data_IF_438224482712
#
_entry.id   IF_438224482712
#
_cell.length_a   1.000
_cell.length_b   1.000
_cell.length_c   1.000
_cell.angle_alpha   90.00
_cell.angle_beta   90.00
_cell.angle_gamma   90.00
#
_symmetry.space_group_name_H-M   'P 1'
#
loop_
_entity.id
_entity.type
_entity.pdbx_description
1 polymer ?
#
# COMPACT_ATOMS: atom_id res chain seq x y z
N UNK A 1 -1.85 27.14 2.94
CA UNK A 1 -1.25 27.86 1.09
C UNK A 1 -0.36 26.89 0.90
N UNK A 2 0.46 26.00 1.35
CA UNK A 2 1.42 25.67 1.15
C UNK A 2 1.71 25.36 -0.50
N UNK A 3 2.85 26.51 -1.31
CA UNK A 3 3.32 25.90 -2.42
C UNK A 3 4.07 24.14 -2.61
N UNK A 4 3.81 23.62 -3.84
CA UNK A 4 4.42 22.63 -3.82
C UNK A 4 5.52 23.24 -4.73
N UNK A 5 6.75 23.79 -4.50
CA UNK A 5 7.45 23.86 -4.90
C UNK A 5 8.28 22.40 -5.83
N UNK A 6 8.93 23.27 -6.55
CA UNK A 6 9.99 21.76 -7.60
C UNK A 6 10.12 20.48 -7.58
N UNK A 7 9.47 19.54 -7.14
CA UNK A 7 9.39 18.32 -7.52
C UNK A 7 10.94 17.98 -7.58
N UNK A 8 11.48 17.90 -6.20
CA UNK A 8 12.85 17.23 -7.22
C UNK A 8 12.82 15.23 -7.56
N UNK A 9 13.39 15.55 -8.15
CA UNK A 9 13.84 13.88 -9.00
C UNK A 9 14.12 12.77 -8.27
N UNK A 10 15.08 13.30 -7.07
CA UNK A 10 15.16 12.44 -6.36
C UNK A 10 15.17 12.78 -4.51
N UNK A 11 14.11 12.20 -3.54
CA UNK A 11 14.00 12.61 -2.57
C UNK A 11 14.64 11.96 -1.37
N UNK A 12 14.91 12.35 -0.21
CA UNK A 12 15.20 11.85 0.97
C UNK A 12 13.98 11.79 2.03
N UNK A 13 13.48 10.96 2.32
CA UNK A 13 13.03 11.47 3.79
C UNK A 13 13.89 10.38 5.31
N UNK A 14 14.35 10.99 6.09
CA UNK A 14 14.10 10.08 7.50
C UNK A 14 12.60 10.46 8.11
N UNK A 15 11.58 9.20 8.35
CA UNK A 15 10.45 9.08 9.01
C UNK A 15 10.72 9.18 10.46
N UNK A 16 10.24 9.94 11.58
CA UNK A 16 10.50 9.97 12.88
C UNK A 16 10.07 8.62 13.72
N UNK A 17 10.90 8.04 14.63
CA UNK A 17 10.63 6.60 14.80
C UNK A 17 9.37 6.50 16.08
N UNK A 18 8.78 7.03 15.89
CA UNK A 18 7.63 7.50 16.86
C UNK A 18 6.53 7.59 15.75
N UNK A 19 6.24 7.75 14.21
CA UNK A 19 5.79 7.82 13.87
C UNK A 19 5.32 6.53 13.21
N UNK A 20 3.74 6.32 12.79
CA UNK A 20 2.72 4.99 12.76
C UNK A 20 3.03 4.67 10.95
N UNK A 21 3.16 5.76 10.13
CA UNK A 21 4.14 5.69 9.05
C UNK A 21 5.12 4.58 8.79
N UNK A 22 5.99 4.24 10.21
CA UNK A 22 7.48 3.10 9.93
C UNK A 22 6.90 1.96 9.42
N UNK A 23 5.44 1.21 10.05
CA UNK A 23 4.59 0.38 9.96
C UNK A 23 4.92 -0.43 8.46
N UNK A 24 4.11 0.87 7.72
CA UNK A 24 4.10 0.83 6.23
C UNK A 24 5.12 0.66 5.20
N UNK A 25 6.68 1.18 6.05
CA UNK A 25 7.85 1.18 5.50
C UNK A 25 9.18 1.59 6.29
N UNK A 26 10.22 1.66 5.54
CA UNK A 26 11.27 1.58 6.21
C UNK A 26 11.41 3.57 6.78
N UNK A 27 12.67 3.47 7.59
CA UNK A 27 12.82 4.92 8.62
C UNK A 27 13.50 5.85 7.51
N UNK A 28 14.48 5.43 6.49
CA UNK A 28 15.20 6.15 5.75
C UNK A 28 14.49 5.71 4.09
N UNK A 29 13.81 6.98 3.39
CA UNK A 29 13.51 6.47 2.52
C UNK A 29 13.74 7.19 1.06
N UNK A 30 14.76 6.79 0.16
CA UNK A 30 15.10 7.44 -0.67
C UNK A 30 13.72 7.35 -1.90
N UNK A 31 13.50 8.32 -2.60
CA UNK A 31 12.50 8.01 -3.38
C UNK A 31 12.99 8.61 -4.90
N UNK A 32 12.92 8.25 -6.11
CA UNK A 32 13.05 8.65 -7.29
C UNK A 32 11.41 8.40 -8.23
N UNK A 33 11.48 10.17 -8.30
CA UNK A 33 9.98 10.71 -9.49
C UNK A 33 9.93 10.54 -10.79
N UNK A 34 9.72 9.48 -10.68
CA UNK A 34 9.47 9.24 -12.35
C UNK A 34 8.48 10.14 -13.38
N UNK A 35 8.86 10.27 -14.93
CA UNK A 35 8.54 11.50 -15.23
C UNK A 35 7.63 10.86 -16.96
N UNK A 36 6.60 11.20 -17.32
CA UNK A 36 6.65 10.47 -18.31
C UNK A 36 7.23 10.62 -20.04
N UNK A 37 8.28 9.84 -20.25
CA UNK A 37 9.75 10.26 -21.31
C UNK A 37 10.51 10.20 -20.24
N UNK A 38 10.83 10.53 -19.50
CA UNK A 38 12.31 10.41 -18.38
C UNK A 38 13.25 8.73 -19.50
N UNK A 39 14.12 9.51 -19.44
CA UNK A 39 15.40 8.14 -19.03
C UNK A 39 15.31 7.66 -18.25
N UNK A 40 14.76 6.64 -17.53
CA UNK A 40 14.52 6.23 -16.40
C UNK A 40 15.88 4.98 -16.41
N UNK A 41 16.60 4.56 -16.76
CA UNK A 41 18.39 3.84 -16.99
C UNK A 41 19.03 5.13 -16.53
N UNK A 42 19.48 6.24 -17.34
CA UNK A 42 20.33 6.89 -16.97
C UNK A 42 19.92 7.61 -15.63
N UNK A 43 18.93 8.38 -15.08
CA UNK A 43 18.35 8.40 -13.51
C UNK A 43 18.47 8.02 -12.66
N UNK A 44 18.62 5.76 -12.72
CA UNK A 44 19.08 5.35 -12.19
C UNK A 44 20.34 5.35 -11.71
N UNK A 45 21.09 5.09 -12.78
CA UNK A 45 22.73 5.34 -12.88
C UNK A 45 22.77 6.20 -12.01
N UNK A 46 22.24 7.92 -12.28
CA UNK A 46 22.49 8.65 -11.47
C UNK A 46 22.38 8.78 -9.85
N UNK A 47 21.06 8.42 -9.47
CA UNK A 47 20.59 8.16 -8.32
C UNK A 47 21.24 7.47 -7.67
N UNK A 48 21.92 6.11 -8.26
CA UNK A 48 22.73 4.89 -7.30
C UNK A 48 24.10 6.10 -6.49
N UNK A 49 24.24 7.50 -6.78
CA UNK A 49 25.58 7.89 -6.50
C UNK A 49 25.36 9.15 -5.26
N UNK A 50 23.93 8.77 -5.13
CA UNK A 50 23.27 9.86 -4.35
C UNK A 50 22.52 8.81 -2.81
N UNK A 51 22.65 7.95 -2.73
CA UNK A 51 22.10 6.83 -2.23
C UNK A 51 23.30 6.86 -0.91
N UNK A 52 22.51 6.59 0.14
CA UNK A 52 23.32 6.87 1.74
C UNK A 52 22.55 6.01 2.54
N UNK A 53 23.02 4.99 3.56
CA UNK A 53 22.53 4.17 4.81
C UNK A 53 22.43 2.67 4.17
N UNK A 54 23.58 2.58 2.94
CA UNK A 54 23.26 1.19 2.41
C UNK A 54 23.25 -0.09 3.21
N UNK A 55 24.15 -0.24 3.98
CA UNK A 55 23.83 -1.13 5.21
C UNK A 55 22.69 -1.54 6.15
N UNK A 56 21.82 -0.24 6.15
CA UNK A 56 20.60 -0.41 7.15
C UNK A 56 19.66 -0.93 6.64
N UNK A 57 18.92 -2.06 7.06
CA UNK A 57 17.88 -2.82 6.45
C UNK A 57 16.41 -1.85 6.82
N UNK A 58 16.73 -0.60 8.03
CA UNK A 58 15.67 0.89 7.67
C UNK A 58 15.89 1.59 6.62
N UNK A 59 16.44 0.94 5.68
CA UNK A 59 15.99 2.03 4.50
C UNK A 59 15.60 1.17 2.81
N UNK A 60 15.13 2.03 2.92
CA UNK A 60 14.70 1.60 1.65
C UNK A 60 14.72 2.74 0.26
N UNK A 61 14.98 1.97 -1.48
CA UNK A 61 14.91 2.88 -2.58
C UNK A 61 13.99 2.75 -2.76
N UNK A 62 12.94 3.43 -3.93
CA UNK A 62 11.40 3.62 -4.23
C UNK A 62 11.46 4.21 -5.59
N UNK A 63 10.88 3.71 -6.38
CA UNK A 63 10.58 4.09 -7.68
C UNK A 63 9.05 3.89 -7.74
N UNK A 64 8.08 4.73 -8.23
CA UNK A 64 6.58 4.30 -8.66
C UNK A 64 6.55 5.08 -10.03
N UNK A 65 6.10 3.81 -10.74
CA UNK A 65 6.11 3.94 -12.38
C UNK A 65 4.15 3.44 -12.43
N UNK A 66 3.98 4.07 -13.40
CA UNK A 66 2.69 3.85 -13.93
C UNK A 66 2.52 2.04 -14.26
N UNK A 67 1.69 1.63 -13.88
CA UNK A 67 1.50 -0.13 -13.97
C UNK A 67 1.31 -0.21 -15.35
N UNK A 68 0.66 0.40 -16.61
CA UNK A 68 1.32 -0.24 -17.75
C UNK A 68 2.25 0.48 -18.60
N UNK A 69 3.68 1.06 -17.70
CA UNK A 69 4.30 1.33 -18.54
C UNK A 69 5.49 0.03 -18.41
N UNK A 70 5.73 -0.82 -19.64
CA UNK A 70 6.32 -1.95 -19.04
C UNK A 70 8.13 -1.59 -19.59
N UNK A 71 8.20 -0.16 -20.53
CA UNK A 71 9.45 -0.34 -21.18
C UNK A 71 10.29 0.26 -19.61
N UNK A 72 10.34 0.65 -18.67
CA UNK A 72 10.42 0.49 -17.16
C UNK A 72 11.17 -0.60 -16.84
N UNK A 73 10.23 -1.41 -16.77
CA UNK A 73 9.95 -3.12 -15.46
C UNK A 73 11.95 -3.34 -15.91
N UNK A 74 12.18 -3.92 -16.99
CA UNK A 74 13.44 -4.15 -17.23
C UNK A 74 14.28 -3.53 -16.57
N UNK A 75 14.73 -2.18 -16.92
CA UNK A 75 16.03 -1.45 -16.41
C UNK A 75 15.70 -1.50 -14.72
N UNK A 76 14.67 -1.00 -13.61
CA UNK A 76 14.31 -1.42 -12.46
C UNK A 76 14.50 -3.15 -11.85
N UNK A 77 14.26 -3.97 -13.13
CA UNK A 77 14.91 -5.57 -12.61
C UNK A 77 16.46 -5.85 -12.38
N UNK A 78 16.93 -4.86 -13.45
CA UNK A 78 18.51 -4.72 -13.51
C UNK A 78 19.31 -4.34 -12.51
N UNK A 79 18.26 -3.32 -12.31
CA UNK A 79 19.05 -2.32 -10.73
C UNK A 79 18.52 -3.07 -9.93
N UNK A 80 17.97 -4.11 -9.40
CA UNK A 80 17.59 -5.01 -8.07
C UNK A 80 16.02 -4.77 -7.87
N UNK A 81 15.78 -3.48 -8.08
CA UNK A 81 13.99 -3.76 -7.64
C UNK A 81 13.36 -4.48 -7.98
N UNK A 82 12.30 -4.91 -6.65
CA UNK A 82 11.29 -5.76 -6.79
C UNK A 82 9.95 -4.72 -7.04
N UNK A 83 8.90 -4.95 -7.60
CA UNK A 83 7.80 -4.65 -7.82
C UNK A 83 7.04 -5.13 -6.27
N UNK A 84 6.81 -4.44 -5.24
CA UNK A 84 6.26 -4.71 -4.13
C UNK A 84 5.15 -4.36 -3.59
N UNK A 85 4.40 -3.08 -3.63
CA UNK A 85 3.06 -2.71 -3.37
C UNK A 85 2.29 -1.77 -4.97
N UNK A 86 1.15 -2.52 -5.15
CA UNK A 86 0.73 -2.05 -6.42
C UNK A 86 -0.69 -0.01 -5.70
N UNK A 87 -0.54 0.48 -6.34
CA UNK A 87 -1.76 1.48 -6.23
C UNK A 87 -3.01 1.15 -7.33
N UNK A 88 -3.43 0.70 -6.70
CA UNK A 88 -5.02 0.28 -6.94
C UNK A 88 -5.96 1.24 -7.41
N UNK A 89 -6.74 0.79 -8.37
CA UNK A 89 -8.19 2.22 -8.38
C UNK A 89 -9.69 1.53 -8.78
N UNK A 90 -10.44 1.76 -8.10
CA UNK A 90 -11.88 1.18 -8.45
C UNK A 90 -12.57 2.55 -9.28
N UNK A 91 -13.14 2.57 -10.72
CA UNK A 91 -14.08 3.21 -10.33
C UNK A 91 -15.72 3.30 -10.36
N UNK A 92 -16.56 3.80 -9.74
CA UNK A 92 -17.69 4.07 -9.04
C UNK A 92 -18.70 3.14 -10.03
N UNK A 93 -19.56 2.28 -9.66
CA UNK A 93 -20.63 1.54 -10.10
C UNK A 93 -19.66 0.45 -10.36
N UNK A 94 -18.15 -0.66 -10.40
CA UNK A 94 -17.71 -1.42 -10.51
C UNK A 94 -17.44 -2.33 -9.17
N UNK A 95 -18.28 -2.48 -8.59
CA UNK A 95 -18.46 -3.83 -7.28
C UNK A 95 -19.23 -5.39 -8.15
N UNK A 96 -18.46 -6.12 -7.64
CA UNK A 96 -18.77 -7.71 -8.18
C UNK A 96 -20.07 -7.71 -7.54
N UNK A 97 -21.27 -8.86 -8.36
CA UNK A 97 -22.51 -9.12 -7.80
C UNK A 97 -22.35 -9.61 -6.14
N UNK A 98 -22.91 -8.81 -5.05
CA UNK A 98 -23.00 -9.17 -3.58
C UNK A 98 -22.83 -11.12 -3.75
N UNK A 99 -22.19 -11.57 -2.50
CA UNK A 99 -22.08 -12.43 -2.58
C UNK A 99 -23.08 -12.80 -0.99
N UNK A 100 -23.56 -13.56 -0.84
CA UNK A 100 -24.04 -14.28 0.61
C UNK A 100 -23.20 -14.29 1.46
N UNK A 101 -23.27 -13.79 2.66
CA UNK A 101 -22.04 -14.08 4.10
C UNK A 101 -22.98 -14.15 4.72
N UNK A 102 -22.72 -14.73 6.13
CA UNK A 102 -23.33 -15.09 7.35
C UNK A 102 -22.65 -14.17 8.17
N UNK A 103 -22.11 -12.65 7.44
CA UNK A 103 -21.75 -11.95 8.68
C UNK A 103 -22.87 -10.48 8.41
N UNK A 104 -23.07 -9.95 9.64
CA UNK A 104 -23.72 -8.56 9.49
C UNK A 104 -22.69 -7.47 9.26
N UNK A 105 -23.24 -6.88 8.90
CA UNK A 105 -22.04 -4.95 8.57
C UNK A 105 -22.73 -4.13 9.41
N UNK A 106 -22.07 -3.87 10.45
CA UNK A 106 -22.44 -2.31 10.68
C UNK A 106 -21.52 -1.55 11.47
N UNK A 107 -21.55 -0.15 11.48
CA UNK A 107 -20.70 0.91 11.69
C UNK A 107 -19.85 0.63 13.02
N UNK A 108 -18.36 0.84 13.21
CA UNK A 108 -17.63 0.87 13.99
C UNK A 108 -18.01 1.79 15.26
N UNK A 109 -17.57 1.92 16.85
CA UNK A 109 -18.02 2.44 17.52
C UNK A 109 -16.85 2.94 18.58
N UNK A 110 -16.55 3.50 19.41
CA UNK A 110 -15.81 3.89 20.43
C UNK A 110 -15.60 3.21 21.10
N UNK A 111 -16.65 2.08 21.32
CA UNK A 111 -16.53 0.89 22.06
C UNK A 111 -15.67 -0.66 21.42
N UNK A 112 -15.39 -0.33 19.95
CA UNK A 112 -15.26 -1.31 19.15
C UNK A 112 -13.42 -0.94 19.00
N UNK A 113 -12.75 0.11 19.62
CA UNK A 113 -11.34 0.37 19.29
C UNK A 113 -10.51 -0.91 19.63
N UNK A 114 -10.49 -1.60 20.60
CA UNK A 114 -9.37 -2.50 20.87
C UNK A 114 -9.69 -3.40 20.02
N UNK A 115 -10.76 -3.88 19.45
CA UNK A 115 -10.98 -4.90 18.34
C UNK A 115 -10.46 -4.43 16.73
N UNK A 116 -10.82 -3.22 16.77
CA UNK A 116 -10.47 -2.60 15.22
C UNK A 116 -8.97 -2.63 15.53
N UNK A 117 -7.97 -2.55 16.65
CA UNK A 117 -6.66 -2.59 17.17
C UNK A 117 -6.16 -3.90 16.57
N UNK A 118 -6.92 -4.72 17.25
CA UNK A 118 -6.69 -6.34 17.38
C UNK A 118 -6.81 -6.81 15.67
N UNK A 119 -7.58 -6.55 15.14
CA UNK A 119 -8.01 -6.83 13.56
C UNK A 119 -7.02 -6.19 12.44
N UNK A 120 -6.48 -4.97 12.92
CA UNK A 120 -5.47 -4.01 11.97
C UNK A 120 -3.98 -5.08 11.81
N UNK A 121 -3.59 -5.65 13.33
CA UNK A 121 -2.59 -6.43 13.60
C UNK A 121 -2.38 -7.53 12.95
N UNK A 122 -3.71 -8.42 12.87
CA UNK A 122 -3.59 -9.20 11.98
C UNK A 122 -3.12 -9.06 10.55
N UNK A 123 -3.64 -8.10 10.00
CA UNK A 123 -3.08 -7.43 8.55
C UNK A 123 -1.87 -7.22 8.78
N UNK A 124 -1.29 -6.53 9.44
CA UNK A 124 0.62 -6.16 9.81
C UNK A 124 1.04 -6.97 9.73
N UNK A 125 0.71 -8.10 10.35
CA UNK A 125 1.51 -9.62 10.70
C UNK A 125 1.79 -10.10 9.48
N UNK A 126 0.70 -10.52 8.89
CA UNK A 126 0.29 -10.73 8.02
C UNK A 126 1.12 -10.36 6.71
N UNK A 127 1.48 -8.98 6.60
CA UNK A 127 2.03 -8.14 5.50
C UNK A 127 3.59 -8.17 5.55
N UNK A 128 3.92 -8.21 6.94
CA UNK A 128 5.58 -8.40 7.17
C UNK A 128 6.15 -9.49 6.35
N UNK A 129 5.53 -10.61 5.86
CA UNK A 129 5.67 -11.98 4.70
C UNK A 129 6.12 -10.98 3.35
N UNK A 130 5.51 -9.82 3.03
CA UNK A 130 5.83 -9.53 1.91
C UNK A 130 7.07 -8.67 1.50
N UNK A 131 7.99 -7.75 2.81
CA UNK A 131 8.94 -7.17 2.59
C UNK A 131 8.82 -5.64 2.72
N UNK A 132 7.88 -4.77 2.81
CA UNK A 132 7.13 -3.28 3.13
C UNK A 132 6.56 -3.14 4.28
N UNK A 133 5.68 -4.20 4.99
CA UNK A 133 5.72 -3.87 6.23
C UNK A 133 6.29 -4.22 7.34
N UNK A 134 6.51 -3.39 8.71
CA UNK A 134 7.36 -4.03 9.69
C UNK A 134 6.25 -3.78 10.90
N UNK A 135 6.35 -4.94 11.50
CA UNK A 135 5.51 -4.79 12.75
C UNK A 135 6.87 -4.20 13.90
N UNK A 136 6.77 -3.35 14.68
CA UNK A 136 7.07 -2.34 15.32
C UNK A 136 7.01 -2.20 17.05
N UNK A 137 7.54 -2.55 18.27
CA UNK A 137 6.84 -2.68 19.15
C UNK A 137 5.67 -1.33 19.83
N UNK A 138 5.86 -0.26 19.09
CA UNK A 138 5.11 0.85 19.56
C UNK A 138 3.78 0.38 18.33
N UNK A 139 3.46 -0.42 17.00
CA UNK A 139 2.42 -0.91 16.27
C UNK A 139 1.01 -0.23 16.79
N UNK A 140 1.04 -1.38 17.32
CA UNK A 140 -0.30 -1.48 18.17
C UNK A 140 -1.02 0.03 19.10
N UNK A 141 0.23 0.72 19.49
CA UNK A 141 -0.23 1.65 20.42
C UNK A 141 -0.41 3.24 19.23
N UNK A 142 0.37 3.18 17.99
CA UNK A 142 -0.01 3.84 16.96
C UNK A 142 -1.15 4.02 16.35
N UNK A 143 -1.26 2.38 15.95
CA UNK A 143 -2.80 1.91 15.24
C UNK A 143 -4.02 2.46 16.37
N UNK A 144 -3.78 2.48 17.25
CA UNK A 144 -4.84 2.65 18.56
C UNK A 144 -5.19 4.72 18.30
N UNK A 145 -4.42 5.05 18.24
CA UNK A 145 -4.40 6.09 18.09
C UNK A 145 -5.07 6.52 16.93
N UNK A 146 -4.35 6.28 15.71
CA UNK A 146 -5.14 6.68 14.03
C UNK A 146 -6.52 6.26 14.25
N UNK A 147 -6.80 4.77 14.55
CA UNK A 147 -7.90 4.28 14.53
C UNK A 147 -9.27 5.10 15.37
N UNK A 148 -8.61 5.90 16.34
CA UNK A 148 -9.59 6.58 17.14
C UNK A 148 -9.95 8.16 16.34
N UNK A 149 -9.15 8.74 15.94
CA UNK A 149 -9.20 9.51 15.32
C UNK A 149 -10.24 9.18 14.02
N UNK A 150 -10.32 7.67 13.05
CA UNK A 150 -11.08 7.69 12.43
C UNK A 150 -12.51 7.36 12.79
N UNK A 151 -12.85 6.76 13.90
CA UNK A 151 -13.68 6.61 14.67
C UNK A 151 -14.69 7.88 15.07
N UNK A 152 -14.11 8.64 15.49
CA UNK A 152 -14.07 9.84 16.03
C UNK A 152 -14.59 10.83 14.90
N UNK A 153 -14.70 10.41 13.77
CA UNK A 153 -14.80 11.53 12.60
C UNK A 153 -16.29 11.84 12.97
N UNK A 154 -16.66 13.15 12.04
CA UNK A 154 -18.19 13.53 12.14
C UNK A 154 -19.20 12.36 10.86
N UNK A 155 -18.34 11.46 10.53
CA UNK A 155 -19.10 10.82 9.18
C UNK A 155 -18.53 9.23 9.35
N UNK A 156 -19.43 8.61 9.17
CA UNK A 156 -18.89 6.94 8.79
C UNK A 156 -18.10 6.43 8.16
N UNK A 157 -16.46 6.05 8.78
CA UNK A 157 -15.62 6.25 7.73
C UNK A 157 -15.01 4.50 7.91
N UNK A 158 -15.72 3.43 9.11
CA UNK A 158 -15.43 2.80 9.27
C UNK A 158 -16.74 1.63 9.70
N UNK A 159 -16.25 0.28 8.92
CA UNK A 159 -16.97 -1.15 9.34
C UNK A 159 -17.02 -2.13 9.92
N UNK A 160 -17.43 -2.76 10.87
CA UNK A 160 -16.97 -4.14 11.30
C UNK A 160 -18.53 -5.24 10.46
N UNK A 161 -17.15 -6.36 10.17
CA UNK A 161 -18.18 -7.11 10.17
C UNK A 161 -18.17 -8.46 10.87
N UNK A 162 -19.41 -8.79 11.72
CA UNK A 162 -20.30 -9.58 13.01
C UNK A 162 -20.72 -11.07 12.61
N UNK A 163 -19.95 -11.65 12.96
CA UNK A 163 -20.44 -13.19 12.88
C UNK A 163 -20.85 -13.60 14.70
N UNK A 164 -21.84 -13.78 14.60
CA UNK A 164 -22.91 -14.52 15.77
C UNK A 164 -22.12 -13.66 16.93
N UNK A 165 -22.73 -12.28 17.10
CA UNK A 165 -22.41 -11.29 17.99
C UNK A 165 -20.79 -10.85 18.09
N UNK A 166 -19.76 -11.63 17.29
CA UNK A 166 -18.80 -11.15 17.53
C UNK A 166 -17.83 -10.46 16.44
N UNK A 167 -17.18 -9.43 16.07
CA UNK A 167 -16.72 -8.82 15.03
C UNK A 167 -15.62 -9.67 14.78
N UNK A 168 -15.30 -10.44 13.28
CA UNK A 168 -14.61 -11.22 12.47
C UNK A 168 -13.77 -9.68 11.69
N UNK A 169 -13.93 -9.37 11.08
CA UNK A 169 -13.35 -8.23 10.26
C UNK A 169 -13.80 -6.83 10.60
N UNK A 170 -12.90 -6.36 9.98
CA UNK A 170 -12.93 -4.53 9.80
C UNK A 170 -12.36 -3.81 8.51
N UNK A 171 -13.05 -2.47 7.93
CA UNK A 171 -12.54 -1.94 6.70
C UNK A 171 -13.10 -0.43 7.08
N UNK A 172 -12.05 0.05 6.86
CA UNK A 172 -12.22 1.38 7.04
C UNK A 172 -11.63 2.35 5.86
N UNK A 173 -12.01 3.68 5.39
CA UNK A 173 -11.97 4.39 4.40
C UNK A 173 -11.80 6.07 4.83
N UNK A 174 -11.11 6.63 4.37
CA UNK A 174 -10.65 7.89 4.31
C UNK A 174 -11.40 8.80 2.89
N UNK A 175 -12.29 9.48 3.57
CA UNK A 175 -13.31 10.18 2.70
C UNK A 175 -12.58 11.51 1.98
N UNK A 176 -13.45 11.73 0.51
CA UNK A 176 -12.73 12.81 0.05
C UNK A 176 -11.86 13.95 0.65
N UNK A 177 -12.58 14.75 1.50
CA UNK A 177 -12.09 15.41 2.61
C UNK A 177 -10.54 14.84 2.97
N UNK A 178 -10.36 13.87 3.63
CA UNK A 178 -9.51 13.06 4.24
C UNK A 178 -8.43 12.58 3.42
N UNK A 179 -8.41 12.21 1.93
CA UNK A 179 -8.01 11.52 1.08
C UNK A 179 -6.91 12.56 0.01
N UNK A 180 -7.00 13.52 0.64
CA UNK A 180 -5.66 14.45 -0.30
C UNK A 180 -4.15 14.14 -0.73
N UNK A 181 -3.80 13.47 0.39
CA UNK A 181 -1.94 12.97 0.46
C UNK A 181 -2.27 11.51 -0.96
N UNK A 182 -3.11 11.47 -1.89
CA UNK A 182 -3.25 10.42 -2.70
C UNK A 182 -3.61 11.25 -4.08
N UNK A 183 -3.70 12.46 -3.91
CA UNK A 183 -4.51 13.03 -5.03
C UNK A 183 -3.19 12.96 -5.98
N UNK A 184 -2.19 12.59 -6.20
CA UNK A 184 -1.20 12.53 -7.33
C UNK A 184 -1.82 11.47 -8.03
N UNK A 185 -1.77 10.38 -7.34
CA UNK A 185 -2.25 8.83 -8.25
C UNK A 185 -3.44 8.64 -8.66
N UNK A 186 -4.72 9.50 -8.50
CA UNK A 186 -6.00 9.21 -8.52
C UNK A 186 -6.36 9.81 -9.99
N UNK A 187 -7.30 9.12 -10.97
CA UNK A 187 -7.57 9.29 -11.93
C UNK A 187 -9.06 10.28 -12.45
N UNK A 188 -9.78 9.65 -11.30
CA UNK A 188 -11.35 10.61 -11.25
C UNK A 188 -11.14 11.37 -9.92
N UNK A 189 -12.23 11.99 -9.74
CA UNK A 189 -12.63 13.13 -8.78
C UNK A 189 -13.93 13.01 -8.75
N UNK A 190 -14.75 13.35 -7.34
CA UNK A 190 -13.86 13.20 -6.21
C UNK A 190 -13.57 11.83 -5.78
N UNK A 191 -12.58 11.30 -4.93
CA UNK A 191 -12.17 10.31 -4.96
C UNK A 191 -11.43 10.29 -3.64
N UNK A 192 -12.07 8.54 -2.76
CA UNK A 192 -11.73 8.37 -1.64
C UNK A 192 -10.41 7.33 -1.42
N UNK A 193 -9.88 7.07 -0.60
CA UNK A 193 -9.03 5.77 -0.11
C UNK A 193 -9.23 5.14 0.65
N UNK A 194 -9.72 3.79 0.15
CA UNK A 194 -9.44 2.27 1.11
C UNK A 194 -7.86 1.80 2.07
N UNK A 195 -8.07 2.41 3.19
CA UNK A 195 -7.33 2.80 3.87
C UNK A 195 -6.61 1.31 4.59
N UNK A 196 -7.96 0.62 4.95
CA UNK A 196 -7.69 -1.34 5.81
C UNK A 196 -9.01 -1.76 5.23
N UNK A 197 -8.66 -3.18 5.08
CA UNK A 197 -9.13 -4.27 5.25
C UNK A 197 -8.59 -5.05 5.88
N UNK A 198 -8.91 -5.81 6.51
CA UNK A 198 -8.81 -6.86 7.26
C UNK A 198 -9.75 -7.97 8.14
N UNK A 199 -9.46 -9.17 8.02
CA UNK A 199 -10.28 -10.48 8.78
C UNK A 199 -9.32 -11.14 9.36
N UNK A 200 -10.22 -11.73 10.77
CA UNK A 200 -9.69 -12.84 11.20
C UNK A 200 -8.67 -13.90 10.77
N UNK A 201 -7.69 -14.69 10.95
CA UNK A 201 -7.28 -15.73 10.14
C UNK A 201 -8.17 -16.91 10.21
N UNK A 202 -8.91 -17.19 10.86
CA UNK A 202 -9.59 -18.50 11.18
C UNK A 202 -11.14 -18.12 10.54
N UNK A 203 -11.52 -17.23 9.91
CA UNK A 203 -12.77 -17.22 9.34
C UNK A 203 -12.64 -16.60 7.80
N UNK A 204 -11.17 -16.42 6.99
CA UNK A 204 -10.86 -16.36 6.21
C UNK A 204 -11.51 -17.38 4.74
N UNK A 205 -11.99 -16.88 4.12
CA UNK A 205 -12.50 -16.89 2.77
C UNK A 205 -13.99 -17.93 3.14
N UNK A 206 -14.68 -17.52 3.86
CA UNK A 206 -15.83 -17.02 4.92
C UNK A 206 -16.95 -15.96 4.16
N UNK A 207 -16.17 -15.02 2.86
CA UNK A 207 -16.84 -13.67 2.17
C UNK A 207 -16.87 -12.86 3.32
N UNK A 208 -16.72 -13.07 4.31
CA UNK A 208 -16.75 -11.35 5.08
C UNK A 208 -16.22 -10.14 5.05
N UNK A 209 -14.68 -10.29 4.24
CA UNK A 209 -14.42 -9.35 3.22
C UNK A 209 -14.74 -8.68 2.30
N UNK A 210 -15.46 -10.08 1.54
CA UNK A 210 -16.36 -9.22 0.50
C UNK A 210 -17.81 -8.49 0.67
N UNK A 211 -18.19 -8.91 1.65
CA UNK A 211 -19.02 -7.90 2.30
C UNK A 211 -18.86 -6.73 2.63
N UNK A 212 -17.77 -6.49 3.62
CA UNK A 212 -17.04 -5.37 3.70
C UNK A 212 -16.60 -4.46 2.43
N UNK A 213 -16.26 -4.61 1.34
CA UNK A 213 -15.84 -4.02 0.55
C UNK A 213 -16.65 -4.12 -0.46
N UNK A 214 -18.34 -4.99 -0.17
CA UNK A 214 -19.46 -4.33 -1.02
C UNK A 214 -20.38 -3.24 -0.36
N UNK A 215 -20.55 -2.94 1.48
CA UNK A 215 -20.86 -2.36 1.97
C UNK A 215 -19.87 -0.88 1.80
N UNK A 216 -18.66 -0.91 2.04
CA UNK A 216 -17.84 0.15 1.61
C UNK A 216 -18.35 1.09 0.25
N UNK A 217 -18.08 0.04 -0.69
CA UNK A 217 -18.17 0.51 -2.26
C UNK A 217 -19.08 1.42 -2.45
N UNK A 218 -20.48 0.43 -2.02
CA UNK A 218 -22.09 1.09 -1.98
C UNK A 218 -22.24 2.07 -1.32
N UNK A 219 -21.35 2.72 -0.01
CA UNK A 219 -21.59 4.08 0.79
C UNK A 219 -20.73 5.27 0.19
N UNK A 220 -19.42 4.75 -0.44
CA UNK A 220 -19.22 5.15 -1.55
C UNK A 220 -19.39 6.07 -2.62
N UNK A 221 -19.92 5.01 -3.38
CA UNK A 221 -20.64 5.00 -4.92
C UNK A 221 -22.07 6.10 -4.63
N UNK A 222 -22.37 5.83 -3.65
CA UNK A 222 -23.81 6.55 -3.32
C UNK A 222 -23.66 8.16 -2.56
N UNK A 223 -22.55 8.20 -2.00
CA UNK A 223 -21.80 10.03 -1.75
C UNK A 223 -21.04 10.60 -3.01
N UNK A 224 -21.67 9.61 -4.45
CA UNK A 224 -21.17 10.22 -5.34
C UNK A 224 -19.47 10.12 -5.50
N UNK A 225 -18.46 9.46 -4.78
CA UNK A 225 -17.04 9.07 -5.00
C UNK A 225 -16.91 8.43 -6.14
N UNK A 226 -16.23 9.27 -7.50
CA UNK A 226 -15.89 8.63 -8.82
C UNK A 226 -14.98 7.62 -8.84
N UNK A 227 -14.13 7.59 -7.93
CA UNK A 227 -13.05 6.86 -7.73
C UNK A 227 -12.55 6.42 -6.16
N UNK A 228 -12.11 5.37 -5.82
CA UNK A 228 -11.51 4.55 -4.71
C UNK A 228 -10.17 4.13 -5.28
N UNK A 229 -9.20 4.54 -4.15
CA UNK A 229 -7.66 4.02 -4.57
C UNK A 229 -7.59 3.58 -3.11
N UNK A 230 -6.11 2.32 -3.09
CA UNK A 230 -6.02 1.68 -2.14
C UNK A 230 -4.39 1.30 -2.37
N UNK A 231 -3.70 0.95 -1.43
CA UNK A 231 -2.60 0.18 -1.68
C UNK A 231 -2.60 -1.63 -1.75
N UNK A 232 -2.19 -1.81 -2.38
CA UNK A 232 -2.15 -3.53 -1.45
C UNK A 232 -0.85 -4.35 -2.14
N UNK A 233 -0.30 -5.03 -1.49
CA UNK A 233 1.20 -6.02 -1.40
C UNK A 233 1.01 -6.73 -2.89
N UNK A 234 1.23 -6.12 -3.94
CA UNK A 234 1.79 -7.22 -4.78
C UNK A 234 2.08 -8.96 -4.80
N UNK A 235 3.17 -9.26 -4.32
CA UNK A 235 3.36 -10.77 -3.74
C UNK A 235 2.22 -11.45 -2.78
N UNK A 236 1.25 -10.72 -2.08
CA UNK A 236 0.08 -10.77 -1.26
C UNK A 236 -0.67 -12.13 -2.34
N UNK A 237 -1.05 -13.20 -1.88
CA UNK A 237 -1.76 -13.67 -2.64
C UNK A 237 -2.83 -14.10 -2.27
N UNK A 238 -4.02 -13.23 -1.82
CA UNK A 238 -5.28 -12.99 -0.62
C UNK A 238 -5.78 -12.09 -1.29
N UNK A 239 -4.70 -10.88 -1.45
CA UNK A 239 -5.32 -9.60 -1.33
C UNK A 239 -4.82 -9.16 -3.04
N UNK A 240 -3.86 -9.56 -3.67
CA UNK A 240 -4.15 -9.22 -5.03
C UNK A 240 -5.01 -9.85 -6.12
N UNK A 241 -5.63 -11.08 -5.86
CA UNK A 241 -6.71 -11.69 -6.82
C UNK A 241 -8.01 -11.22 -6.40
N UNK A 242 -8.50 -10.77 -4.47
CA UNK A 242 -9.23 -10.28 -4.43
C UNK A 242 -9.75 -8.66 -4.70
N UNK A 243 -8.44 -8.26 -4.53
CA UNK A 243 -9.14 -6.09 -5.16
C UNK A 243 -9.29 -6.49 -6.48
N UNK A 244 -8.95 -7.13 -7.15
CA UNK A 244 -8.83 -7.37 -8.58
C UNK A 244 -10.15 -8.15 -9.02
N UNK A 245 -10.73 -8.70 -8.28
CA UNK A 245 -12.33 -9.08 -8.66
C UNK A 245 -12.89 -8.24 -7.87
N UNK A 246 -12.50 -7.52 -6.87
CA UNK A 246 -13.57 -6.31 -6.72
C UNK A 246 -14.11 -5.09 -7.50
N UNK A 247 -12.75 -5.41 -8.70
CA UNK A 247 -12.97 -4.02 -9.82
C UNK A 247 -12.12 -3.21 -9.79
N UNK A 248 -10.95 -3.47 -8.84
CA UNK A 248 -9.92 -2.46 -8.83
C UNK A 248 -8.53 -3.02 -9.62
N UNK A 249 -8.20 -1.72 -10.65
CA UNK A 249 -7.00 -1.95 -11.50
C UNK A 249 -6.01 -1.47 -11.44
N UNK A 250 -4.34 -1.78 -11.47
CA UNK A 250 -3.50 -1.68 -10.85
C UNK A 250 -3.47 -0.08 -11.83
N UNK A 251 -3.04 0.81 -10.99
CA UNK A 251 -2.81 1.98 -12.31
C UNK A 251 -1.12 2.87 -11.81
N UNK A 252 -0.45 2.02 -10.76
CA UNK A 252 0.63 2.57 -10.26
C UNK A 252 1.22 1.33 -9.80
N UNK A 253 2.63 1.27 -10.14
CA UNK A 253 3.39 0.22 -9.43
C UNK A 253 4.65 0.53 -8.34
N UNK A 254 4.81 -0.01 -7.02
CA UNK A 254 6.03 0.48 -6.59
C UNK A 254 6.84 -0.34 -6.32
N UNK A 255 8.04 0.08 -6.57
CA UNK A 255 9.18 -0.45 -7.21
C UNK A 255 10.26 -0.19 -6.14
N UNK A 256 10.56 -1.46 -5.34
CA UNK A 256 11.47 -1.22 -3.97
C UNK A 256 12.51 -2.27 -4.15
N UNK A 257 13.71 -1.37 -3.03
CA UNK A 257 14.90 -2.30 -2.95
C UNK A 257 14.96 -1.77 -1.69
N UNK A 258 15.31 -2.89 -1.10
CA UNK A 258 15.20 -3.11 0.44
C UNK A 258 15.95 -3.98 1.20
N UNK A 259 17.19 -3.94 2.24
CA UNK A 259 17.86 -2.48 2.18
C UNK A 259 18.21 -1.83 0.71
N UNK A 260 18.07 -0.28 0.69
CA UNK A 260 18.90 0.61 0.07
C UNK A 260 20.05 0.32 -0.73
N UNK A 261 20.61 -0.93 -0.25
CA UNK A 261 21.72 -1.63 -1.54
C UNK A 261 21.89 -0.87 -3.17
N UNK A 262 23.07 -0.74 -2.89
CA UNK A 262 23.74 -0.21 -4.71
C UNK A 262 23.67 -1.69 -5.43
N UNK A 263 23.10 -1.18 -6.49
CA UNK A 263 22.87 -2.22 -7.63
C UNK A 263 24.15 -2.96 -7.79
N UNK A 264 24.95 -4.08 -7.83
CA UNK A 264 25.91 -5.35 -8.11
C UNK A 264 26.73 -4.72 -9.30
N UNK A 265 27.55 -3.89 -9.41
CA UNK A 265 28.19 -4.20 -10.93
C UNK A 265 28.43 -5.74 -11.46
N UNK A 266 27.62 -5.94 -12.30
CA UNK A 266 27.62 -7.49 -12.25
C UNK A 266 29.05 -8.34 -12.19
N UNK A 267 29.31 -9.44 -11.54
CA UNK A 267 29.97 -10.51 -11.73
C UNK A 267 30.08 -10.82 -13.03
N UNK A 268 31.36 -9.76 -13.57
CA UNK A 268 32.10 -10.55 -14.84
C UNK A 268 33.16 -11.45 -14.44
N UNK A 269 32.76 -12.51 -13.85
CA UNK A 269 33.72 -13.35 -13.62
C UNK A 269 33.42 -14.55 -15.03
N UNK A 270 33.32 -14.20 -15.96
CA UNK A 270 33.91 -15.62 -17.14
C UNK A 270 35.29 -16.19 -16.41
N UNK A 271 34.91 -17.81 -15.95
CA UNK A 271 35.60 -18.42 -15.91
C UNK A 271 37.14 -18.53 -17.04
N UNK A 272 38.02 -17.84 -16.72
CA UNK A 272 39.44 -18.18 -17.84
C UNK A 272 39.50 -19.73 -18.26
N UNK A 273 39.01 -20.11 -19.25
CA UNK A 273 39.55 -21.19 -19.98
C UNK A 273 41.03 -21.26 -20.24
N UNK A 274 41.23 -22.13 -19.58
CA UNK A 274 42.40 -22.43 -19.65
C UNK A 274 42.97 -22.90 -20.92
N UNK A 275 44.05 -22.49 -21.61
CA UNK A 275 44.32 -22.25 -23.33
C UNK A 275 44.98 -23.81 -23.12
N UNK A 276 44.58 -24.77 -23.61
CA UNK A 276 45.33 -25.92 -23.89
C UNK A 276 46.26 -25.60 -25.81
N UNK A 277 46.79 -26.64 -24.70
CA UNK A 277 48.06 -26.50 -26.12
C UNK A 277 47.91 -27.22 -27.12
#
# INVERSE_FOLDING_TARGET
MLRWGVTETFSYRETDPDSLLLTWGARRTHSLLWQPGCDLPALLDEWETRLTGLDDLETVAIVTVPSHETADALPLVHHGFAPLTVIAERLAGRSPAARPSGVDIRPATSADLDVAVELNMHTVRYDTAFGLVTERPNTAEHLRTALAEVIDRDHEAMWLAVLDDTPVGMIYVDMPQDAGWMERFATARPFAYLGHLGVRPDVRGSGAGSALAAHAHSVLDEAGVASTLLHHALPNPRSTPFWYSNGYRPRWTVWARRPALRSSSGVSSQPDRPSET
#
